data_IF_598310505433
#
_entry.id   IF_598310505433
#
_cell.length_a   1.000
_cell.length_b   1.000
_cell.length_c   1.000
_cell.angle_alpha   90.00
_cell.angle_beta   90.00
_cell.angle_gamma   90.00
#
_symmetry.space_group_name_H-M   'P 1'
#
loop_
_entity.id
_entity.type
_entity.pdbx_description
1 polymer ?
#
# COMPACT_ATOMS: atom_id res chain seq x y z
N UNK A 1 4.97 5.49 -7.11
CA UNK A 1 3.71 5.42 -5.69
C UNK A 1 3.47 7.15 -6.77
N UNK A 2 1.75 7.23 -5.92
CA UNK A 2 0.85 8.09 -5.83
C UNK A 2 -0.02 8.79 -4.64
N UNK A 3 0.51 10.24 -4.81
CA UNK A 3 -0.37 10.92 -3.43
C UNK A 3 -1.55 11.61 -3.55
N UNK A 4 -2.43 11.48 -3.26
CA UNK A 4 -3.73 12.09 -3.75
C UNK A 4 -4.26 12.93 -1.84
N UNK A 5 -5.13 14.16 -1.82
CA UNK A 5 -6.18 14.41 -1.10
C UNK A 5 -7.61 13.82 -1.49
N UNK A 6 -8.20 13.15 0.41
CA UNK A 6 -9.38 13.10 -0.09
C UNK A 6 -10.45 13.82 -0.71
N UNK A 7 -9.60 14.97 -0.62
CA UNK A 7 -10.24 16.23 -0.74
C UNK A 7 -10.49 16.36 -2.68
N UNK A 8 -9.58 15.64 -3.68
CA UNK A 8 -9.44 15.46 -4.49
C UNK A 8 -10.15 14.51 -5.38
N UNK A 9 -10.29 13.09 -4.10
CA UNK A 9 -10.92 12.18 -4.93
C UNK A 9 -11.14 10.84 -3.86
N UNK A 10 -12.81 11.05 -3.36
CA UNK A 10 -13.49 10.21 -2.89
C UNK A 10 -12.78 8.64 -2.96
N UNK A 11 -12.74 7.60 -2.14
CA UNK A 11 -12.09 6.63 -1.97
C UNK A 11 -12.88 5.36 -3.18
N UNK A 12 -14.42 5.67 -3.13
CA UNK A 12 -14.83 5.32 -3.96
C UNK A 12 -14.67 5.36 -5.24
N UNK A 13 -14.26 6.79 -5.18
CA UNK A 13 -14.15 7.48 -7.29
C UNK A 13 -12.85 6.60 -7.69
N UNK A 14 -12.17 6.30 -6.24
CA UNK A 14 -10.58 6.38 -6.81
C UNK A 14 -10.82 4.15 -6.90
N UNK A 15 -11.43 3.51 -6.63
CA UNK A 15 -11.65 2.03 -6.76
C UNK A 15 -12.49 1.91 -8.14
N UNK A 16 -12.83 2.82 -8.56
CA UNK A 16 -13.91 2.93 -9.68
C UNK A 16 -13.19 2.91 -10.66
N UNK A 17 -12.05 4.46 -10.72
CA UNK A 17 -10.95 4.07 -11.74
C UNK A 17 -9.96 3.07 -11.50
N UNK A 18 -9.78 2.77 -10.56
CA UNK A 18 -8.40 1.48 -10.47
C UNK A 18 -9.44 0.05 -11.50
N UNK A 19 -10.81 0.21 -11.08
CA UNK A 19 -11.70 -0.73 -12.16
C UNK A 19 -11.55 -0.42 -13.55
N UNK A 20 -11.85 0.50 -13.70
CA UNK A 20 -12.19 1.14 -15.00
C UNK A 20 -10.62 0.76 -15.74
N UNK A 21 -9.28 0.84 -14.69
CA UNK A 21 -8.17 0.53 -15.54
C UNK A 21 -8.45 -0.78 -15.73
N UNK A 22 -8.68 -1.23 -15.79
CA UNK A 22 -8.69 -3.11 -15.64
C UNK A 22 -8.05 -3.62 -14.58
N UNK A 23 -7.79 -2.58 -12.94
CA UNK A 23 -7.23 -3.49 -12.21
C UNK A 23 -7.88 -3.79 -11.16
N UNK A 24 -6.71 -5.06 -10.36
CA UNK A 24 -7.69 -5.42 -8.65
C UNK A 24 -7.15 -3.76 -7.92
N UNK A 25 -8.11 -4.15 -6.97
CA UNK A 25 -7.93 -2.64 -5.86
C UNK A 25 -7.58 -4.15 -4.54
N UNK A 26 -6.31 -3.47 -3.66
CA UNK A 26 -6.15 -3.82 -2.39
C UNK A 26 -6.50 -2.56 -1.30
N UNK A 27 -6.94 -2.64 -0.33
CA UNK A 27 -7.10 -1.60 0.43
C UNK A 27 -6.26 -1.90 1.94
N UNK A 28 -5.71 -0.69 2.20
CA UNK A 28 -4.88 -0.40 3.74
C UNK A 28 -5.63 -0.03 4.56
N UNK A 29 -6.34 -0.10 5.50
CA UNK A 29 -6.63 0.77 6.44
C UNK A 29 -5.41 1.80 7.42
N UNK A 30 -6.65 3.37 7.64
CA UNK A 30 -5.69 3.71 8.27
C UNK A 30 -5.50 3.31 9.79
N UNK A 31 -4.35 3.71 9.85
CA UNK A 31 -3.48 3.60 11.30
C UNK A 31 -2.48 4.52 12.00
N UNK A 32 -2.90 4.85 13.13
CA UNK A 32 -2.37 6.35 13.70
C UNK A 32 -0.79 6.18 13.91
N UNK A 33 0.11 5.42 13.76
CA UNK A 33 1.26 5.55 14.47
C UNK A 33 1.85 4.01 13.80
N UNK A 34 3.54 4.31 13.41
CA UNK A 34 4.21 3.21 13.15
C UNK A 34 3.91 1.82 13.44
N UNK A 35 3.85 1.03 14.53
CA UNK A 35 3.23 -0.18 14.90
C UNK A 35 2.44 -0.91 14.59
N UNK A 36 1.26 0.62 14.28
CA UNK A 36 -0.16 -0.09 13.80
C UNK A 36 -0.25 0.12 12.37
N UNK A 37 0.61 0.82 11.69
CA UNK A 37 0.78 0.51 10.43
C UNK A 37 1.14 -0.64 9.92
N UNK A 38 2.38 -1.14 10.20
CA UNK A 38 2.75 -2.17 9.85
C UNK A 38 2.39 -3.02 10.24
N UNK A 39 1.63 -3.00 11.56
CA UNK A 39 0.30 -4.37 11.82
C UNK A 39 -0.61 -4.61 10.78
N UNK A 40 -0.86 -3.51 10.32
CA UNK A 40 -2.42 -3.04 9.57
C UNK A 40 -1.38 -3.91 7.70
N UNK A 41 -0.46 -3.07 7.79
CA UNK A 41 0.49 -4.05 6.36
C UNK A 41 0.20 -5.41 6.70
N UNK A 42 0.75 -5.65 7.74
CA UNK A 42 0.44 -7.03 7.81
C UNK A 42 -0.33 -8.07 7.62
N UNK A 43 -0.87 -7.73 7.78
CA UNK A 43 -2.93 -8.00 8.01
C UNK A 43 -3.11 -8.18 6.49
N UNK A 44 -2.92 -6.79 5.48
CA UNK A 44 -3.23 -7.02 4.62
C UNK A 44 -2.35 -7.98 3.76
N UNK A 45 -1.33 -7.54 3.19
CA UNK A 45 -0.14 -8.39 2.58
C UNK A 45 0.08 -9.87 3.40
N UNK A 46 -0.72 -10.36 4.02
CA UNK A 46 -0.91 -11.82 4.95
C UNK A 46 0.51 -12.11 5.32
N UNK A 47 2.03 -11.11 5.99
CA UNK A 47 3.24 -11.51 6.45
C UNK A 47 2.87 -12.98 7.52
N UNK A 48 4.45 -13.67 6.52
CA UNK A 48 4.36 -14.84 7.59
C UNK A 48 4.55 -14.58 9.50
N UNK A 49 3.82 -15.47 9.96
CA UNK A 49 3.51 -15.02 11.45
C UNK A 49 5.09 -14.90 12.43
N UNK A 50 6.10 -15.72 11.45
CA UNK A 50 7.67 -15.57 12.32
C UNK A 50 8.29 -14.25 11.88
N UNK A 51 8.17 -13.50 10.73
CA UNK A 51 8.89 -12.14 10.54
C UNK A 51 8.46 -11.22 11.87
N UNK A 52 9.27 -10.65 12.03
CA UNK A 52 8.54 -9.60 13.31
C UNK A 52 8.04 -8.42 12.58
N UNK A 53 7.15 -7.25 13.21
CA UNK A 53 6.54 -6.38 13.05
C UNK A 53 7.33 -4.83 12.17
N UNK A 54 8.28 -5.08 11.42
CA UNK A 54 9.10 -4.02 11.50
C UNK A 54 9.14 -3.57 10.09
N UNK A 55 10.43 -2.74 9.69
CA UNK A 55 10.43 -1.91 8.54
C UNK A 55 10.86 -2.99 7.11
N UNK A 56 11.94 -3.84 7.42
CA UNK A 56 12.43 -4.76 6.97
C UNK A 56 11.69 -5.91 6.42
N UNK A 57 10.90 -6.68 7.40
CA UNK A 57 9.83 -7.11 6.84
C UNK A 57 8.80 -6.79 5.89
N UNK A 58 7.98 -5.63 6.90
CA UNK A 58 7.11 -5.00 5.62
C UNK A 58 8.20 -4.66 4.18
N UNK A 59 9.04 -4.24 3.75
CA UNK A 59 9.74 -4.49 2.24
C UNK A 59 10.24 -5.96 1.93
N UNK A 60 10.25 -7.14 3.03
CA UNK A 60 10.02 -8.43 2.08
C UNK A 60 9.19 -8.59 1.38
N UNK A 61 8.22 -8.40 2.68
CA UNK A 61 6.78 -8.63 2.18
C UNK A 61 6.28 -7.69 1.15
N UNK A 62 6.48 -7.09 0.62
CA UNK A 62 5.85 -6.39 -0.47
C UNK A 62 6.62 -6.87 -1.73
N UNK A 63 7.89 -7.37 -1.80
CA UNK A 63 8.71 -7.98 -2.48
C UNK A 63 7.94 -9.53 -3.28
N UNK A 64 7.73 -9.99 -2.15
CA UNK A 64 6.72 -11.16 -2.36
C UNK A 64 5.44 -10.87 -3.08
N UNK A 65 4.50 -9.55 -2.54
CA UNK A 65 3.39 -9.61 -2.63
C UNK A 65 3.71 -9.26 -4.02
N UNK A 66 4.32 -8.44 -4.31
CA UNK A 66 4.51 -8.10 -6.08
C UNK A 66 5.31 -9.34 -6.83
N UNK A 67 5.94 -9.92 -6.41
CA UNK A 67 6.17 -11.70 -7.31
C UNK A 67 4.90 -12.12 -7.24
N UNK A 68 4.02 -12.12 -6.58
CA UNK A 68 3.00 -13.37 -6.50
C UNK A 68 1.88 -12.28 -7.49
N UNK A 69 1.43 -10.95 -7.49
CA UNK A 69 0.84 -10.70 -8.22
C UNK A 69 1.28 -10.63 -9.80
N UNK A 70 2.39 -10.63 -10.17
CA UNK A 70 2.91 -10.93 -11.33
C UNK A 70 3.35 -12.53 -11.99
N UNK A 71 3.05 -13.27 -10.97
CA UNK A 71 3.07 -14.69 -11.67
C UNK A 71 1.33 -15.56 -11.67
N UNK A 72 0.67 -14.65 -10.99
CA UNK A 72 -0.65 -14.99 -11.54
C UNK A 72 -1.74 -15.23 -12.63
N UNK A 73 -0.90 -14.97 -13.39
CA UNK A 73 -1.96 -14.24 -14.74
C UNK A 73 -3.22 -13.72 -14.77
N UNK A 74 -3.23 -12.93 -13.28
CA UNK A 74 -4.56 -11.90 -12.85
C UNK A 74 -4.11 -10.73 -13.36
N UNK A 75 -5.80 -9.77 -13.46
CA UNK A 75 -5.08 -8.63 -13.53
C UNK A 75 -4.21 -7.79 -12.17
N UNK A 76 -3.62 -6.23 -12.84
CA UNK A 76 -2.36 -6.18 -12.05
C UNK A 76 -2.93 -5.28 -10.80
N UNK A 77 -2.69 -5.50 -9.50
CA UNK A 77 -2.71 -4.76 -8.40
C UNK A 77 -3.03 -3.29 -7.82
N UNK A 78 -3.81 -2.30 -7.72
CA UNK A 78 -3.58 -1.05 -7.10
C UNK A 78 -3.60 -1.07 -5.81
N UNK A 79 -2.89 -1.17 -5.04
CA UNK A 79 -3.03 -0.61 -3.30
C UNK A 79 -3.26 0.26 -3.10
N UNK A 80 -4.41 0.66 -2.42
CA UNK A 80 -4.67 2.20 -2.18
C UNK A 80 -4.81 1.74 -0.70
N UNK A 81 -3.48 2.90 0.40
CA UNK A 81 -2.75 2.98 1.28
C UNK A 81 -3.80 4.26 2.08
N UNK A 82 -4.87 4.19 2.69
CA UNK A 82 -5.37 5.35 3.13
C UNK A 82 -4.56 6.05 4.95
N UNK A 83 -4.23 7.31 4.50
CA UNK A 83 -3.37 7.86 5.61
C UNK A 83 -4.02 9.01 5.95
N UNK A 84 -3.90 8.85 7.83
CA UNK A 84 -4.65 9.78 8.10
C UNK A 84 -3.57 10.81 8.73
N UNK A 85 -4.39 11.77 8.91
CA UNK A 85 -3.60 13.48 9.17
C UNK A 85 -2.11 13.19 10.56
N UNK A 86 -2.88 12.40 11.58
CA UNK A 86 -2.20 12.47 12.34
C UNK A 86 -0.70 11.32 12.36
N UNK A 87 -0.51 10.20 11.51
CA UNK A 87 0.29 9.76 10.81
C UNK A 87 1.40 10.50 10.32
N UNK A 88 0.68 10.77 9.04
CA UNK A 88 1.42 11.74 8.06
C UNK A 88 2.58 12.60 8.66
N UNK A 89 2.49 13.12 10.10
CA UNK A 89 3.47 14.04 11.03
C UNK A 89 4.66 13.20 11.06
N UNK A 90 4.49 11.48 11.48
CA UNK A 90 5.12 10.74 11.95
C UNK A 90 6.34 10.73 10.68
N UNK A 91 8.21 10.54 11.45
CA UNK A 91 9.48 10.22 10.73
C UNK A 91 9.00 9.11 9.96
N UNK A 92 8.31 8.12 10.25
CA UNK A 92 7.99 6.42 9.37
C UNK A 92 7.59 7.26 8.71
N UNK A 93 6.59 7.84 8.37
CA UNK A 93 5.57 8.20 7.01
C UNK A 93 6.74 8.02 6.05
N UNK A 94 7.86 8.77 5.69
CA UNK A 94 8.68 8.91 4.83
C UNK A 94 9.62 7.50 4.58
N UNK A 95 9.44 6.99 5.53
CA UNK A 95 10.61 5.17 5.24
C UNK A 95 9.23 4.27 4.58
N UNK A 96 8.05 4.56 4.93
CA UNK A 96 7.17 3.85 4.57
C UNK A 96 6.79 3.94 3.17
N UNK A 97 6.79 5.27 3.11
CA UNK A 97 6.58 5.61 1.34
C UNK A 97 7.68 5.17 0.38
N UNK A 98 8.94 5.49 0.96
CA UNK A 98 10.08 5.14 0.03
C UNK A 98 10.04 3.72 0.04
N UNK A 99 10.07 2.53 1.04
CA UNK A 99 9.89 1.12 0.79
C UNK A 99 8.38 0.52 -0.60
N UNK A 100 7.20 1.46 -0.15
CA UNK A 100 5.90 1.03 -0.83
C UNK A 100 6.44 1.69 -2.51
N UNK A 101 7.19 2.74 -2.91
CA UNK A 101 7.80 2.88 -3.74
C UNK A 101 8.84 2.19 -4.16
N UNK A 102 9.53 1.90 -3.67
CA UNK A 102 10.09 0.76 -3.99
C UNK A 102 9.74 -0.48 -4.84
N UNK A 103 8.79 -1.00 -3.98
CA UNK A 103 7.85 -2.15 -4.24
C UNK A 103 6.79 -1.99 -5.62
N UNK A 104 6.78 -1.14 -5.97
CA UNK A 104 5.87 -0.33 -7.20
C UNK A 104 6.89 -0.35 -7.87
N UNK A 105 7.97 -0.32 -7.82
CA UNK A 105 9.08 0.45 -8.97
C UNK A 105 9.66 -1.46 -9.37
N UNK A 106 10.21 -2.48 -8.36
CA UNK A 106 10.14 -3.55 -8.79
C UNK A 106 9.18 -4.39 -9.59
N UNK A 107 7.79 -4.04 -9.43
CA UNK A 107 6.97 -4.78 -9.68
C UNK A 107 5.95 -4.06 -11.35
N UNK A 108 7.20 -3.45 -11.90
CA UNK A 108 7.74 -2.91 -12.72
C UNK A 108 5.47 -1.96 -13.48
N UNK A 109 4.79 -2.84 -13.68
CA UNK A 109 3.50 -2.81 -14.17
C UNK A 109 2.52 -3.17 -13.38
N UNK A 110 2.98 -4.33 -12.56
CA UNK A 110 2.18 -5.04 -12.00
C UNK A 110 1.27 -4.91 -10.57
N UNK A 111 2.02 -3.97 -10.09
CA UNK A 111 1.57 -3.23 -9.08
C UNK A 111 2.14 -1.56 -8.93
N UNK A 112 0.67 -0.94 -8.49
CA UNK A 112 0.76 0.54 -8.16
C UNK A 112 0.43 1.02 -6.61
N UNK A 113 0.93 1.80 -5.98
CA UNK A 113 0.65 1.85 -5.18
C UNK A 113 -0.15 3.79 -5.27
N UNK A 114 -1.25 4.13 -4.21
CA UNK A 114 -1.72 5.08 -4.05
C UNK A 114 -1.70 5.69 -2.77
N UNK A 115 -1.40 6.03 -2.13
CA UNK A 115 -1.83 6.83 -0.72
C UNK A 115 -2.59 8.04 -1.26
N UNK A 116 -3.95 8.06 -0.10
CA UNK A 116 -4.81 9.13 0.50
C UNK A 116 -4.90 9.61 1.31
N UNK A 117 -4.53 10.89 1.59
CA UNK A 117 -4.74 11.37 2.55
C UNK A 117 -6.02 11.66 3.69
N UNK A 118 -6.58 11.18 4.57
CA UNK A 118 -7.94 11.40 5.49
C UNK A 118 -7.91 12.88 6.06
N UNK A 119 -8.65 13.39 6.39
CA UNK A 119 -8.99 14.34 7.37
C UNK A 119 -8.49 13.64 9.21
#
# INVERSE_FOLDING_TARGET
MKIYSADTWTLEELQEQVSDAGRRTVMVPPAANKEAVLEVFGQVLDFPEYDGVDLDALNDSLHDFADSVSEDEQPPVTLIWQVPAVYRTDRSFGLVCEILQDAEFYSGRDLAVIAIFQQ
#
